data_IF_363920830259
#
_entry.id   IF_363920830259
#
_cell.length_a   1.000
_cell.length_b   1.000
_cell.length_c   1.000
_cell.angle_alpha   90.00
_cell.angle_beta   90.00
_cell.angle_gamma   90.00
#
_symmetry.space_group_name_H-M   'P 1'
#
loop_
_entity.id
_entity.type
_entity.pdbx_description
1 polymer ?
#
# COMPACT_ATOMS: atom_id res chain seq x y z
N UNK A 1 -33.47 -8.38 -1.47
CA UNK A 1 -32.88 -7.52 -2.57
C UNK A 1 -32.55 -6.46 -2.45
N UNK A 2 -32.89 -5.57 -1.61
CA UNK A 2 -32.40 -4.22 -1.56
C UNK A 2 -30.87 -4.12 -1.09
N UNK A 3 -31.00 -4.96 0.22
CA UNK A 3 -29.57 -4.98 1.14
C UNK A 3 -28.35 -5.52 0.21
N UNK A 4 -28.66 -6.72 -0.85
CA UNK A 4 -27.68 -6.72 -1.22
C UNK A 4 -26.61 -6.01 -2.56
N UNK A 5 -28.20 -5.30 -2.57
CA UNK A 5 -27.71 -4.53 -3.72
C UNK A 5 -26.56 -2.64 -3.30
N UNK A 6 -27.15 -3.31 -2.15
CA UNK A 6 -26.42 -2.13 -1.38
C UNK A 6 -24.41 -2.24 -0.68
N UNK A 7 -24.91 -3.24 -0.17
CA UNK A 7 -23.51 -4.28 -0.19
C UNK A 7 -22.77 -4.09 -1.68
N UNK A 8 -23.37 -4.44 -2.78
CA UNK A 8 -22.54 -4.17 -3.91
C UNK A 8 -22.08 -2.77 -3.99
N UNK A 9 -23.02 -1.81 -3.88
CA UNK A 9 -22.78 -0.21 -4.13
C UNK A 9 -21.60 0.03 -2.61
N UNK A 10 -21.94 -0.81 -1.68
CA UNK A 10 -20.23 0.37 -0.70
C UNK A 10 -19.25 -0.66 -1.02
N UNK A 11 -19.11 -1.92 -1.86
CA UNK A 11 -17.76 -2.40 -2.40
C UNK A 11 -17.39 -1.84 -3.45
N UNK A 12 -18.49 -1.36 -4.43
CA UNK A 12 -17.86 -0.14 -5.72
C UNK A 12 -16.86 0.94 -4.95
N UNK A 13 -17.82 1.27 -4.07
CA UNK A 13 -17.23 2.59 -3.71
C UNK A 13 -15.84 2.70 -2.95
N UNK A 14 -15.56 1.49 -1.62
CA UNK A 14 -14.66 0.86 -1.11
C UNK A 14 -13.73 0.58 -2.26
N UNK A 15 -14.05 -0.07 -3.54
CA UNK A 15 -13.08 -0.10 -4.28
C UNK A 15 -12.58 1.21 -5.24
N UNK A 16 -13.04 2.55 -5.58
CA UNK A 16 -13.01 3.43 -5.85
C UNK A 16 -11.63 3.79 -4.86
N UNK A 17 -12.06 4.13 -3.48
CA UNK A 17 -11.41 4.69 -2.73
C UNK A 17 -9.91 3.95 -2.31
N UNK A 18 -9.52 2.60 -2.33
CA UNK A 18 -8.83 1.73 -2.32
C UNK A 18 -7.62 2.25 -3.67
N UNK A 19 -8.46 2.57 -5.08
CA UNK A 19 -7.61 3.05 -6.22
C UNK A 19 -7.28 4.12 -6.30
N UNK A 20 -8.04 5.27 -5.15
CA UNK A 20 -7.53 6.58 -5.33
C UNK A 20 -6.05 6.77 -4.18
N UNK A 21 -6.50 5.87 -3.28
CA UNK A 21 -4.89 5.18 -2.49
C UNK A 21 -3.74 4.84 -3.09
N UNK A 22 -4.42 4.11 -4.00
CA UNK A 22 -2.79 3.81 -5.14
C UNK A 22 -2.16 4.46 -5.72
N UNK A 23 -3.31 5.22 -6.11
CA UNK A 23 -2.67 6.57 -7.09
C UNK A 23 -2.28 7.28 -6.65
N UNK A 24 -2.49 8.11 -5.30
CA UNK A 24 -1.98 8.68 -4.39
C UNK A 24 -0.63 8.61 -3.86
N UNK A 25 -0.69 7.31 -3.73
CA UNK A 25 0.22 6.43 -3.42
C UNK A 25 1.78 6.22 -4.27
N UNK A 26 1.45 6.41 -5.43
CA UNK A 26 2.19 6.30 -6.77
C UNK A 26 2.42 7.71 -6.79
N UNK A 27 1.95 8.90 -7.17
CA UNK A 27 2.31 10.19 -7.32
C UNK A 27 3.42 10.47 -5.50
N UNK A 28 2.98 9.78 -4.66
CA UNK A 28 4.22 10.26 -3.47
C UNK A 28 5.41 9.57 -3.77
N UNK A 29 5.14 8.45 -4.41
CA UNK A 29 6.43 7.65 -5.03
C UNK A 29 7.51 8.53 -6.09
N UNK A 30 6.60 8.93 -7.17
CA UNK A 30 7.47 9.95 -7.87
C UNK A 30 8.13 11.36 -7.62
N UNK A 31 7.29 12.23 -6.07
CA UNK A 31 7.96 13.50 -6.26
C UNK A 31 8.81 12.71 -5.02
N UNK A 32 9.38 11.56 -4.32
CA UNK A 32 10.00 11.08 -3.55
C UNK A 32 10.00 11.56 -1.60
N UNK A 33 7.81 11.74 -1.91
CA UNK A 33 7.69 11.73 -0.41
C UNK A 33 7.74 10.23 -0.02
N UNK A 34 7.46 9.31 -0.97
CA UNK A 34 7.49 7.50 -0.43
C UNK A 34 8.80 7.17 -0.93
N UNK A 35 9.64 6.49 -0.70
CA UNK A 35 10.26 5.12 -1.74
C UNK A 35 10.68 4.12 -0.44
N UNK A 36 10.83 2.86 -1.39
CA UNK A 36 10.74 1.71 -0.91
C UNK A 36 12.16 1.65 0.58
N UNK A 37 12.16 1.04 1.70
CA UNK A 37 12.70 0.93 2.53
C UNK A 37 12.51 -0.65 3.00
N UNK A 38 11.74 -1.38 2.50
CA UNK A 38 11.89 -2.46 3.09
C UNK A 38 11.07 -3.69 2.28
N UNK A 39 11.38 -5.14 2.24
CA UNK A 39 10.42 -6.09 1.82
C UNK A 39 10.00 -7.02 2.91
N UNK A 40 8.90 -7.58 2.66
CA UNK A 40 8.53 -8.65 3.18
C UNK A 40 8.00 -9.65 2.60
N UNK A 41 8.89 -10.54 2.90
CA UNK A 41 8.95 -12.05 2.27
C UNK A 41 7.61 -13.02 3.48
N UNK A 42 6.95 -13.44 2.07
CA UNK A 42 6.04 -14.69 2.97
C UNK A 42 6.11 -15.76 2.23
N UNK A 43 5.72 -17.26 2.43
CA UNK A 43 5.10 -17.99 1.78
C UNK A 43 4.39 -17.93 0.51
N UNK A 44 5.19 -18.33 -0.57
CA UNK A 44 4.53 -18.01 -1.84
C UNK A 44 4.27 -16.05 -2.52
N UNK A 45 4.74 -15.39 -1.62
CA UNK A 45 4.15 -14.21 -2.09
C UNK A 45 5.37 -13.17 -1.41
N UNK A 46 5.71 -11.92 -2.08
CA UNK A 46 5.91 -10.35 -1.31
C UNK A 46 5.44 -9.60 -1.30
N UNK A 47 5.76 -8.32 -0.34
CA UNK A 47 5.49 -7.49 -0.72
C UNK A 47 6.17 -5.89 0.02
N UNK A 48 6.53 -5.03 -0.98
CA UNK A 48 7.15 -3.89 -0.33
C UNK A 48 6.46 -3.11 0.39
N UNK A 49 7.72 -2.50 1.32
CA UNK A 49 7.02 -1.15 2.05
C UNK A 49 7.64 -0.17 1.68
N UNK A 50 6.57 1.08 1.41
CA UNK A 50 7.09 2.04 1.12
C UNK A 50 6.84 3.45 2.15
N UNK A 51 7.89 4.41 2.46
CA UNK A 51 7.15 5.19 3.05
C UNK A 51 8.47 6.52 2.96
N UNK A 52 8.06 7.54 4.18
CA UNK A 52 9.27 8.87 3.52
C UNK A 52 8.73 9.50 4.99
N UNK A 53 9.16 11.28 4.02
CA UNK A 53 9.18 12.33 4.49
C UNK A 53 7.48 13.03 5.23
N UNK A 54 6.91 12.45 4.55
CA UNK A 54 4.92 12.39 4.88
C UNK A 54 4.55 11.46 5.48
N UNK A 55 5.23 10.43 5.93
CA UNK A 55 5.13 9.46 7.23
C UNK A 55 5.84 9.41 8.34
N UNK A 56 6.72 10.14 8.56
CA UNK A 56 7.61 10.99 9.28
C UNK A 56 8.97 9.86 9.45
N UNK A 57 9.53 9.35 8.39
CA UNK A 57 10.86 8.81 7.84
C UNK A 57 11.56 9.47 7.03
N UNK A 58 12.57 9.53 6.91
CA UNK A 58 13.44 9.95 5.96
C UNK A 58 13.62 9.23 4.55
N UNK A 59 13.70 9.78 3.41
CA UNK A 59 13.89 9.26 2.29
C UNK A 59 15.17 8.15 2.39
N UNK A 60 15.21 7.44 1.88
CA UNK A 60 16.32 6.21 1.54
C UNK A 60 17.31 6.83 0.79
N UNK A 61 18.49 7.20 0.92
CA UNK A 61 19.64 7.57 0.55
C UNK A 61 20.72 6.98 0.22
N UNK A 62 21.93 6.45 -0.53
CA UNK A 62 23.27 6.21 -0.10
C UNK A 62 23.86 6.71 1.07
N UNK A 63 24.31 5.55 1.34
CA UNK A 63 25.12 6.19 3.00
C UNK A 63 26.71 6.66 2.42
N UNK A 64 27.09 6.10 1.20
CA UNK A 64 28.44 6.81 0.44
C UNK A 64 27.90 8.16 -0.16
N UNK A 65 26.80 8.29 -0.58
CA UNK A 65 26.66 10.05 -1.41
C UNK A 65 27.04 9.32 -2.62
N UNK A 66 26.77 7.75 -3.15
CA UNK A 66 26.62 7.19 -4.66
C UNK A 66 25.46 7.55 -5.02
N UNK A 67 25.84 8.54 -6.07
CA UNK A 67 24.14 8.97 -6.91
C UNK A 67 24.07 8.11 -7.56
N UNK A 68 24.43 6.72 -8.22
CA UNK A 68 24.29 5.57 -8.84
C UNK A 68 23.15 4.77 -8.17
N UNK A 69 23.33 4.72 -6.87
CA UNK A 69 22.71 3.77 -6.11
C UNK A 69 21.32 4.33 -6.05
N UNK A 70 21.72 6.02 -5.48
CA UNK A 70 20.46 6.77 -5.22
C UNK A 70 19.84 6.70 -6.41
N UNK A 71 20.43 6.70 -8.00
CA UNK A 71 19.44 6.53 -9.01
C UNK A 71 18.82 5.47 -9.53
N UNK A 72 19.31 4.18 -8.18
CA UNK A 72 19.17 2.87 -8.51
C UNK A 72 17.45 2.91 -8.12
N UNK A 73 17.96 3.47 -6.56
CA UNK A 73 16.15 3.40 -5.79
C UNK A 73 15.37 4.29 -6.39
N UNK A 74 15.83 5.56 -7.34
CA UNK A 74 14.76 6.02 -8.26
C UNK A 74 14.09 5.40 -8.96
N UNK A 75 14.73 4.64 -10.03
CA UNK A 75 14.01 3.39 -10.83
C UNK A 75 13.18 2.75 -10.19
N UNK A 76 13.54 2.03 -8.90
CA UNK A 76 12.47 0.80 -8.46
C UNK A 76 10.99 1.87 -7.94
N UNK A 77 11.34 2.96 -7.57
CA UNK A 77 10.19 3.76 -6.98
C UNK A 77 9.57 3.95 -8.20
N UNK A 78 9.85 4.86 -9.05
CA UNK A 78 9.09 5.30 -10.78
C UNK A 78 8.77 3.83 -11.14
N UNK A 79 9.60 2.56 -11.29
CA UNK A 79 8.41 1.38 -11.59
C UNK A 79 7.64 0.75 -10.28
N UNK A 80 7.73 1.06 -9.40
CA UNK A 80 6.49 0.53 -8.55
C UNK A 80 5.52 1.68 -8.59
N UNK A 81 5.59 2.75 -8.80
CA UNK A 81 4.94 3.90 -9.72
C UNK A 81 3.62 3.33 -10.18
N UNK A 82 4.47 3.14 -11.13
CA UNK A 82 4.10 2.51 -12.72
C UNK A 82 3.18 1.20 -12.38
N UNK A 83 3.60 0.63 -11.60
CA UNK A 83 2.88 -0.48 -11.62
C UNK A 83 1.38 -0.27 -10.57
N UNK A 84 1.65 0.12 -9.59
CA UNK A 84 0.10 1.30 -9.01
C UNK A 84 -0.71 1.55 -10.12
N UNK A 85 -0.10 3.13 -10.56
CA UNK A 85 -1.04 3.48 -11.92
C UNK A 85 -1.48 2.66 -12.71
N UNK A 86 -0.74 1.33 -13.31
CA UNK A 86 -1.37 0.41 -13.87
C UNK A 86 -2.33 -0.71 -13.38
N UNK A 87 -2.74 -1.11 -12.23
CA UNK A 87 -3.83 -1.71 -11.31
C UNK A 87 -2.84 -3.09 -11.20
N UNK A 88 -1.80 -3.05 -11.22
CA UNK A 88 -0.85 -4.61 -11.49
C UNK A 88 -0.68 -4.70 -9.97
N UNK A 89 -0.36 -4.02 -8.77
CA UNK A 89 0.36 -4.01 -7.25
C UNK A 89 -0.69 -3.05 -6.82
N UNK A 90 -1.57 -3.20 -5.78
CA UNK A 90 -1.88 -2.37 -4.72
C UNK A 90 -1.51 -2.05 -3.31
N UNK A 91 -2.13 -1.10 -2.80
CA UNK A 91 -1.84 -1.37 -1.66
C UNK A 91 -2.52 -1.97 -0.83
N UNK A 92 -2.14 -3.18 0.13
CA UNK A 92 -2.30 -4.06 0.95
C UNK A 92 -2.65 -4.38 2.10
N UNK A 93 -1.69 -3.08 3.25
CA UNK A 93 -1.67 -2.59 4.35
C UNK A 93 -1.13 -1.27 4.40
N UNK A 94 -1.39 -0.94 5.59
CA UNK A 94 -0.80 -0.03 6.83
C UNK A 94 0.18 -0.80 7.80
N UNK A 95 1.52 -0.18 7.94
CA UNK A 95 1.64 -0.52 9.24
C UNK A 95 2.26 0.64 10.05
N UNK A 96 1.73 0.63 11.23
CA UNK A 96 2.06 1.85 12.15
C UNK A 96 3.13 1.46 13.30
N UNK A 97 3.97 2.65 13.71
CA UNK A 97 5.29 2.29 14.49
C UNK A 97 5.07 3.50 15.15
N UNK A 98 5.77 4.18 16.13
CA UNK A 98 6.12 5.02 17.00
C UNK A 98 6.61 5.85 16.06
N UNK A 99 6.91 6.05 15.25
CA UNK A 99 8.11 6.93 14.47
C UNK A 99 7.59 7.34 12.91
N UNK A 100 6.31 7.08 12.88
CA UNK A 100 5.50 7.04 11.98
C UNK A 100 4.52 5.88 11.32
N UNK A 101 4.25 5.83 9.68
CA UNK A 101 3.73 5.03 9.42
C UNK A 101 4.35 4.78 7.98
N UNK A 102 4.05 3.21 7.64
CA UNK A 102 4.70 2.75 6.16
C UNK A 102 3.65 2.37 5.37
N UNK A 103 3.31 1.44 4.20
CA UNK A 103 2.12 1.37 3.68
C UNK A 103 3.09 -0.01 2.99
N UNK A 104 2.16 -0.97 2.84
CA UNK A 104 2.40 -2.52 2.23
C UNK A 104 1.74 -2.27 0.85
N UNK A 105 2.64 -2.84 -0.09
CA UNK A 105 2.43 -3.09 -1.79
C UNK A 105 2.94 -4.20 -2.21
N UNK A 106 1.59 -4.96 -2.65
CA UNK A 106 1.29 -6.80 -2.94
C UNK A 106 0.67 -7.01 -4.26
N UNK A 107 0.13 -7.76 -4.41
CA UNK A 107 -0.74 -7.94 -4.94
C UNK A 107 -0.65 -9.31 -5.88
N UNK A 108 -0.94 -9.46 -7.28
CA UNK A 108 -1.31 -10.97 -8.01
C UNK A 108 0.26 -10.67 -8.76
N UNK A 109 0.93 -9.79 -9.38
CA UNK A 109 2.46 -9.61 -9.69
C UNK A 109 3.70 -10.31 -8.71
N UNK A 110 3.51 -9.71 -7.53
CA UNK A 110 3.88 -10.43 -6.30
C UNK A 110 3.86 -12.00 -5.57
N UNK A 111 2.67 -12.65 -6.45
CA UNK A 111 2.28 -13.80 -5.63
C UNK A 111 0.94 -13.90 -4.96
N UNK A 112 0.81 -12.20 -3.96
CA UNK A 112 -0.36 -12.25 -3.62
C UNK A 112 -1.70 -12.40 -3.96
N UNK A 113 -2.43 -12.43 -3.48
CA UNK A 113 -4.03 -11.84 -3.90
C UNK A 113 -3.88 -10.61 -4.16
N UNK A 114 -5.04 -9.99 -4.70
CA UNK A 114 -5.80 -8.74 -5.45
C UNK A 114 -6.44 -8.50 -3.73
N UNK A 115 -6.09 -7.29 -3.19
CA UNK A 115 -7.07 -6.90 -2.22
C UNK A 115 -8.93 -6.23 -2.36
N UNK A 116 -9.32 -6.99 -2.02
CA UNK A 116 -11.12 -7.28 -2.07
C UNK A 116 -11.64 -6.72 -0.50
N UNK A 117 -12.77 -5.87 -0.90
CA UNK A 117 -13.42 -5.64 0.40
C UNK A 117 -14.08 -6.26 0.98
N UNK A 118 -14.25 -6.80 2.02
CA UNK A 118 -14.46 -7.61 3.08
C UNK A 118 -15.83 -6.81 3.61
N UNK A 119 -16.89 -6.83 3.15
CA UNK A 119 -18.00 -5.97 3.49
C UNK A 119 -19.32 -7.16 4.22
N UNK A 120 -19.60 -8.77 3.98
CA UNK A 120 -20.35 -8.62 5.11
C UNK A 120 -20.21 -9.47 6.55
N UNK A 121 -18.39 -9.16 6.63
CA UNK A 121 -18.11 -9.20 7.88
C UNK A 121 -17.44 -8.17 8.86
N UNK A 122 -17.57 -6.79 8.07
CA UNK A 122 -16.82 -5.56 8.73
C UNK A 122 -17.80 -5.35 10.22
N UNK A 123 -18.79 -5.34 10.03
CA UNK A 123 -19.80 -4.98 11.03
C UNK A 123 -19.39 -6.20 12.39
N UNK A 124 -19.47 -7.15 12.52
CA UNK A 124 -18.87 -8.53 13.90
C UNK A 124 -17.36 -7.50 13.65
N UNK A 125 -16.61 -7.65 12.80
CA UNK A 125 -15.08 -7.52 13.12
C UNK A 125 -15.06 -6.04 13.74
N UNK A 126 -16.16 -5.11 14.05
CA UNK A 126 -15.94 -3.61 14.17
C UNK A 126 -16.38 -3.31 15.05
N UNK A 127 -17.46 -4.72 15.68
CA UNK A 127 -18.02 -4.74 17.10
C UNK A 127 -16.68 -5.86 18.14
N UNK A 128 -16.06 -6.55 17.20
CA UNK A 128 -15.18 -7.32 18.07
C UNK A 128 -14.17 -6.45 18.44
N UNK A 129 -13.34 -5.78 17.69
CA UNK A 129 -12.56 -4.74 17.62
C UNK A 129 -12.93 -3.67 19.60
N UNK A 130 -14.19 -3.53 19.11
CA UNK A 130 -14.29 -2.51 20.23
C UNK A 130 -14.67 -2.95 21.61
N UNK A 131 -14.54 -4.53 21.73
CA UNK A 131 -14.41 -4.76 22.60
C UNK A 131 -13.15 -5.31 23.88
N UNK A 132 -12.26 -5.27 22.64
CA UNK A 132 -11.11 -5.38 22.88
C UNK A 132 -10.36 -3.82 23.49
N UNK A 133 -10.81 -2.83 22.85
CA UNK A 133 -10.21 -1.91 23.70
C UNK A 133 -11.03 -0.99 25.00
#
# INVERSE_FOLDING_TARGET
MKEKKKVEQDKQVLHVIQREIDIITALLLLTGQYTIFGIFVEPGSFSLSVGGPITGTSRIVSKSGDKTVDLTIDAIDILLAILLISDKVNINGIFISPRGFSLSIGGPLFGGAKPEPDLPHAEKIFNEFNKIL
#
